data_IF_186533090833
#
_entry.id   IF_186533090833
#
_cell.length_a   1.000
_cell.length_b   1.000
_cell.length_c   1.000
_cell.angle_alpha   90.00
_cell.angle_beta   90.00
_cell.angle_gamma   90.00
#
_symmetry.space_group_name_H-M   'P 1'
#
loop_
_entity.id
_entity.type
_entity.pdbx_description
1 polymer ?
#
# COMPACT_ATOMS: atom_id res chain seq x y z
N UNK A 1 11.65 -30.90 39.80
CA UNK A 1 11.57 -30.94 38.45
C UNK A 1 11.17 -28.59 38.67
N UNK A 2 12.71 -28.21 39.15
CA UNK A 2 11.95 -26.86 38.79
C UNK A 2 11.44 -25.89 37.79
N UNK A 3 10.44 -25.52 37.42
CA UNK A 3 9.72 -24.96 36.34
C UNK A 3 11.08 -23.73 35.91
N UNK A 4 11.64 -23.49 35.53
CA UNK A 4 12.17 -21.87 35.08
C UNK A 4 10.91 -20.98 34.71
N UNK A 5 10.61 -20.02 34.50
CA UNK A 5 9.43 -18.55 34.18
C UNK A 5 10.01 -18.85 33.40
N UNK A 6 9.20 -18.60 32.27
CA UNK A 6 8.99 -18.37 30.82
C UNK A 6 8.95 -16.73 30.96
N UNK A 7 10.47 -16.70 30.46
CA UNK A 7 10.63 -15.09 30.12
C UNK A 7 9.74 -14.18 29.24
N UNK A 8 8.75 -13.01 30.04
CA UNK A 8 8.11 -12.43 29.06
C UNK A 8 8.86 -11.88 28.01
N UNK A 9 8.52 -12.45 26.56
CA UNK A 9 8.81 -12.03 25.62
C UNK A 9 8.24 -10.51 25.08
N UNK A 10 9.48 -9.82 24.92
CA UNK A 10 8.85 -8.07 24.50
C UNK A 10 7.75 -8.43 24.39
N UNK A 11 6.71 -7.22 23.98
CA UNK A 11 5.65 -7.54 23.43
C UNK A 11 6.20 -6.64 22.11
N UNK A 12 5.12 -6.81 20.75
CA UNK A 12 5.91 -5.89 19.63
C UNK A 12 5.23 -4.42 19.98
N UNK A 13 6.73 -3.95 19.72
CA UNK A 13 6.24 -2.43 19.61
C UNK A 13 5.45 -2.11 18.52
N UNK A 14 4.87 -1.02 19.47
CA UNK A 14 3.92 0.12 18.62
C UNK A 14 4.33 0.74 17.33
N UNK A 15 3.91 0.54 16.04
CA UNK A 15 4.48 1.59 14.68
C UNK A 15 4.19 2.73 15.30
N UNK A 16 5.06 3.34 14.98
CA UNK A 16 4.96 4.56 15.65
C UNK A 16 3.43 5.58 15.15
N UNK A 17 2.60 5.86 15.23
CA UNK A 17 1.55 6.28 14.74
C UNK A 17 1.96 7.86 14.59
N UNK A 18 1.05 8.30 13.01
CA UNK A 18 1.88 9.52 12.58
C UNK A 18 1.86 10.65 13.84
N UNK A 19 2.89 11.42 14.24
CA UNK A 19 3.10 12.29 14.94
C UNK A 19 2.15 13.52 14.88
N UNK A 20 1.74 13.60 15.75
CA UNK A 20 0.59 15.13 15.48
C UNK A 20 -1.24 14.51 15.77
N UNK A 21 -1.24 13.94 16.74
CA UNK A 21 -3.18 13.95 17.33
C UNK A 21 -4.12 12.36 16.58
N UNK A 22 -5.33 11.90 17.35
CA UNK A 22 -5.86 11.13 16.69
C UNK A 22 -6.67 11.23 15.53
N UNK A 23 -6.39 12.61 15.15
CA UNK A 23 -6.89 12.81 13.78
C UNK A 23 -6.53 13.16 12.36
N UNK A 24 -4.97 12.68 12.53
CA UNK A 24 -4.44 12.83 11.42
C UNK A 24 -4.92 11.66 10.29
N UNK A 25 -5.26 12.24 9.01
CA UNK A 25 -6.17 11.38 8.05
C UNK A 25 -5.38 10.40 7.62
N UNK A 26 -3.65 10.14 7.34
CA UNK A 26 -3.26 8.92 7.09
C UNK A 26 -3.73 7.92 7.83
N UNK A 27 -4.04 8.25 9.30
CA UNK A 27 -4.28 7.02 10.02
C UNK A 27 -5.41 6.13 9.77
N UNK A 28 -6.02 7.04 8.47
CA UNK A 28 -7.46 6.29 8.42
C UNK A 28 -7.19 4.82 7.94
N UNK A 29 -8.69 4.12 8.42
CA UNK A 29 -8.52 3.20 7.26
C UNK A 29 -9.79 3.47 6.01
N UNK A 30 -9.27 3.14 5.06
CA UNK A 30 -10.19 3.59 3.28
C UNK A 30 -11.69 3.65 4.16
N UNK A 31 -12.24 2.95 4.97
CA UNK A 31 -13.95 3.01 4.80
C UNK A 31 -14.39 4.35 5.67
N UNK A 32 -13.54 4.51 6.59
CA UNK A 32 -13.56 5.39 7.52
C UNK A 32 -13.37 6.85 6.93
N UNK A 33 -12.56 7.33 5.61
CA UNK A 33 -12.13 8.33 4.82
C UNK A 33 -12.79 8.46 3.75
N UNK A 34 -13.65 7.25 3.39
CA UNK A 34 -14.76 7.10 2.87
C UNK A 34 -16.09 7.87 3.29
N UNK A 35 -16.03 7.33 4.72
CA UNK A 35 -17.38 7.81 5.01
C UNK A 35 -17.31 9.42 5.39
N UNK A 36 -16.41 10.18 5.49
CA UNK A 36 -15.60 11.27 6.29
C UNK A 36 -15.67 12.04 4.88
N UNK A 37 -15.02 11.73 3.75
CA UNK A 37 -15.23 12.64 2.72
C UNK A 37 -16.96 12.12 2.03
N UNK A 38 -17.62 11.02 2.53
CA UNK A 38 -19.04 11.53 2.01
C UNK A 38 -19.91 12.38 2.85
N UNK A 39 -18.96 12.84 3.93
CA UNK A 39 -19.71 13.61 5.07
C UNK A 39 -19.40 15.07 4.47
N UNK A 40 -18.66 15.49 3.78
CA UNK A 40 -18.00 16.91 3.38
C UNK A 40 -17.08 16.66 4.58
N UNK A 41 -16.41 16.00 5.28
CA UNK A 41 -15.65 16.29 6.80
C UNK A 41 -14.13 16.05 6.42
N UNK A 42 -13.95 15.56 5.16
CA UNK A 42 -12.07 15.60 4.57
C UNK A 42 -12.55 15.78 3.01
N UNK A 43 -11.75 16.28 2.60
CA UNK A 43 -11.23 16.00 0.78
C UNK A 43 -10.22 14.87 0.65
N UNK A 44 -10.32 14.74 -0.82
CA UNK A 44 -9.20 13.78 -1.46
C UNK A 44 -8.11 13.86 -1.24
N UNK A 45 -7.71 15.32 -1.45
CA UNK A 45 -6.58 16.07 -1.18
C UNK A 45 -6.04 16.19 -0.03
N UNK A 46 -6.83 16.60 1.05
CA UNK A 46 -6.17 16.74 2.23
C UNK A 46 -5.85 14.89 2.81
N UNK A 47 -6.34 13.37 2.37
CA UNK A 47 -5.97 12.40 2.35
C UNK A 47 -4.95 12.21 2.08
N UNK A 48 -4.62 12.38 0.99
CA UNK A 48 -3.14 12.30 -0.17
C UNK A 48 -2.38 12.76 0.28
N UNK A 49 -2.59 14.22 0.57
CA UNK A 49 -1.72 15.42 1.15
C UNK A 49 -0.77 14.57 2.39
N UNK A 50 -2.01 13.63 3.20
CA UNK A 50 -1.42 13.65 4.86
C UNK A 50 -0.61 11.83 4.66
N UNK A 51 -0.79 11.38 3.99
CA UNK A 51 -0.49 10.27 3.21
C UNK A 51 1.26 10.10 2.53
N UNK A 52 1.18 11.12 1.51
CA UNK A 52 2.36 11.97 1.45
C UNK A 52 3.29 12.56 2.52
N UNK A 53 3.08 13.14 3.28
CA UNK A 53 3.89 13.71 4.29
C UNK A 53 4.23 12.59 5.21
N UNK A 54 3.30 11.18 5.10
CA UNK A 54 4.15 9.81 6.15
C UNK A 54 4.90 9.18 5.44
N UNK A 55 5.04 9.23 4.18
CA UNK A 55 5.83 8.53 2.86
C UNK A 55 6.98 9.28 3.21
N UNK A 56 7.03 10.80 2.96
CA UNK A 56 8.26 11.21 2.75
C UNK A 56 8.99 11.28 4.30
N UNK A 57 8.28 11.28 5.86
CA UNK A 57 8.80 10.85 6.80
C UNK A 57 9.63 9.51 7.23
N UNK A 58 8.14 8.58 6.46
CA UNK A 58 8.82 7.25 6.83
C UNK A 58 10.07 6.61 5.74
N UNK A 59 9.29 6.31 4.56
CA UNK A 59 9.75 5.50 3.27
C UNK A 59 11.28 5.53 3.41
N UNK A 60 11.93 6.38 3.81
CA UNK A 60 13.96 6.22 3.53
C UNK A 60 14.34 5.25 4.65
N UNK A 61 13.63 5.02 5.66
CA UNK A 61 13.38 4.13 5.97
C UNK A 61 12.87 2.63 5.97
N UNK A 62 11.26 2.69 6.08
CA UNK A 62 10.95 1.34 5.60
C UNK A 62 10.85 0.63 4.19
N UNK A 63 10.94 1.79 3.31
CA UNK A 63 11.52 1.38 1.59
C UNK A 63 10.37 0.49 1.19
N UNK A 64 8.85 1.30 1.08
CA UNK A 64 7.78 0.61 0.44
C UNK A 64 7.42 0.69 -0.76
N UNK A 65 7.95 1.72 -1.07
CA UNK A 65 8.30 2.09 -2.65
C UNK A 65 9.45 2.38 -3.56
N UNK A 66 8.77 1.49 -4.98
CA UNK A 66 9.61 1.28 -6.11
C UNK A 66 9.72 2.82 -6.95
N UNK A 67 8.52 3.39 -6.84
CA UNK A 67 7.95 4.46 -7.33
C UNK A 67 6.76 5.13 -6.84
N UNK A 68 7.08 6.74 -7.03
CA UNK A 68 5.92 7.50 -6.17
C UNK A 68 6.00 9.01 -6.83
N UNK A 69 4.98 9.50 -7.27
CA UNK A 69 4.61 10.40 -8.28
C UNK A 69 3.72 11.31 -7.50
N UNK A 70 4.32 11.82 -6.37
CA UNK A 70 3.60 12.42 -5.25
C UNK A 70 3.09 13.84 -6.08
N UNK A 71 3.48 14.85 -6.77
CA UNK A 71 2.66 15.84 -7.37
C UNK A 71 1.66 15.85 -8.45
N UNK A 72 1.57 14.32 -9.05
CA UNK A 72 0.53 13.14 -9.93
C UNK A 72 -0.64 13.14 -9.22
N UNK A 73 -0.45 12.17 -8.06
CA UNK A 73 -1.17 11.82 -7.10
C UNK A 73 -2.45 13.32 -6.26
N UNK A 74 -1.72 14.25 -5.71
CA UNK A 74 -1.70 15.78 -5.35
C UNK A 74 -2.72 15.89 -6.57
N UNK A 75 -2.37 16.66 -7.74
CA UNK A 75 -3.23 17.25 -8.87
C UNK A 75 -4.62 16.16 -9.09
N UNK A 76 -4.31 14.76 -8.72
CA UNK A 76 -5.56 14.09 -9.52
C UNK A 76 -6.15 13.89 -7.86
N UNK A 77 -6.30 13.93 -6.99
CA UNK A 77 -6.98 14.62 -5.55
C UNK A 77 -7.93 15.47 -5.83
N UNK A 78 -7.13 16.82 -6.13
CA UNK A 78 -8.17 18.35 -6.39
C UNK A 78 -8.54 17.52 -7.45
N UNK A 79 -8.45 16.81 -8.48
CA UNK A 79 -9.63 16.90 -9.71
C UNK A 79 -10.38 15.63 -9.13
N UNK A 80 -10.17 14.67 -8.09
CA UNK A 80 -11.61 14.06 -7.77
C UNK A 80 -12.21 14.61 -6.81
N UNK A 81 -11.82 15.97 -5.77
CA UNK A 81 -12.81 16.72 -5.34
C UNK A 81 -13.79 17.42 -6.47
N UNK A 82 -13.16 17.98 -7.05
CA UNK A 82 -14.18 18.73 -8.35
C UNK A 82 -15.21 17.72 -9.01
N UNK A 83 -15.43 16.20 -8.85
CA UNK A 83 -15.92 15.39 -9.28
C UNK A 83 -17.18 14.85 -8.62
N UNK A 84 -18.41 14.18 -9.19
CA UNK A 84 -19.08 13.87 -8.14
C UNK A 84 -18.60 12.48 -7.61
N UNK A 85 -18.40 11.82 -6.40
CA UNK A 85 -17.90 10.55 -6.20
C UNK A 85 -18.60 9.27 -6.87
N UNK A 86 -17.43 8.69 -7.56
CA UNK A 86 -18.11 7.47 -8.15
C UNK A 86 -18.46 6.06 -7.71
N UNK A 87 -18.10 6.27 -5.60
CA UNK A 87 -18.01 4.94 -5.38
C UNK A 87 -17.49 5.20 -4.22
N UNK A 88 -17.36 4.08 -3.15
CA UNK A 88 -16.61 4.03 -1.93
C UNK A 88 -14.80 3.90 -1.88
N UNK A 89 -14.46 4.13 -3.54
CA UNK A 89 -12.95 4.50 -3.82
C UNK A 89 -12.82 6.05 -4.22
N UNK A 90 -13.96 6.64 -4.49
CA UNK A 90 -13.63 7.62 -5.15
C UNK A 90 -12.17 8.60 -4.23
N UNK A 91 -11.61 9.08 -4.80
CA UNK A 91 -10.45 9.79 -3.89
C UNK A 91 -9.78 8.78 -3.01
N UNK A 92 -9.49 7.54 -2.79
CA UNK A 92 -8.97 7.30 -2.21
C UNK A 92 -7.60 6.24 -2.61
N UNK A 93 -6.37 6.72 -1.85
CA UNK A 93 -5.19 6.51 -2.00
C UNK A 93 -4.89 4.78 -1.73
N UNK A 94 -4.24 4.32 -3.35
CA UNK A 94 -4.19 2.76 -3.48
C UNK A 94 -2.36 2.74 -3.70
N UNK A 95 -1.68 1.96 -2.96
CA UNK A 95 -0.41 1.40 -3.37
C UNK A 95 -1.18 0.30 -4.32
N UNK A 96 0.01 0.67 -5.47
CA UNK A 96 -0.02 -1.28 -6.57
C UNK A 96 1.51 -1.46 -6.61
N UNK A 97 1.26 -2.81 -6.10
CA UNK A 97 2.24 -4.03 -6.08
C UNK A 97 3.16 -4.13 -7.33
N UNK A 98 4.44 -3.91 -7.43
CA UNK A 98 5.06 -3.84 -8.54
C UNK A 98 4.98 -4.86 -9.25
N UNK A 99 4.03 -5.53 -9.73
CA UNK A 99 3.84 -6.79 -11.00
C UNK A 99 2.61 -6.34 -11.20
N UNK A 100 1.21 -5.48 -11.01
CA UNK A 100 0.21 -4.78 -11.79
C UNK A 100 0.59 -4.01 -12.57
N UNK A 101 0.74 -3.96 -14.02
CA UNK A 101 0.99 -3.59 -15.05
C UNK A 101 0.26 -1.97 -15.04
N UNK A 102 1.01 -1.14 -15.27
CA UNK A 102 0.95 0.41 -15.52
C UNK A 102 0.84 1.24 -16.39
N UNK A 103 0.45 2.00 -17.45
CA UNK A 103 0.51 2.90 -18.53
C UNK A 103 1.47 4.12 -18.01
N UNK A 104 0.86 4.40 -17.04
CA UNK A 104 1.49 6.00 -16.84
C UNK A 104 2.83 5.88 -15.83
N UNK A 105 3.20 4.53 -15.31
CA UNK A 105 4.26 4.17 -14.85
C UNK A 105 5.06 2.93 -15.04
N UNK A 106 6.35 2.93 -14.19
CA UNK A 106 7.06 2.37 -14.79
C UNK A 106 6.90 1.03 -13.88
N UNK A 107 6.76 -0.70 -14.20
CA UNK A 107 6.72 -2.12 -13.70
C UNK A 107 7.87 -2.50 -14.04
N UNK A 108 8.51 -2.69 -12.88
CA UNK A 108 9.85 -3.42 -12.63
C UNK A 108 10.01 -5.27 -12.56
N UNK A 109 8.46 -5.26 -12.07
CA UNK A 109 8.74 -6.78 -11.36
C UNK A 109 8.95 -7.31 -10.32
N UNK A 110 10.08 -6.16 -9.41
CA UNK A 110 11.44 -6.23 -8.22
C UNK A 110 12.78 -6.79 -9.24
N UNK A 111 12.87 -6.59 -10.45
CA UNK A 111 13.68 -7.29 -11.77
C UNK A 111 14.61 -6.14 -12.09
N UNK A 112 15.70 -6.37 -11.90
CA UNK A 112 16.51 -5.19 -12.58
C UNK A 112 16.19 -5.35 -14.24
N UNK A 113 16.38 -6.28 -14.54
CA UNK A 113 16.11 -6.89 -16.28
C UNK A 113 14.75 -6.16 -16.84
N UNK A 114 13.88 -5.68 -15.83
CA UNK A 114 13.17 -4.35 -16.42
C UNK A 114 12.62 -3.55 -15.28
N UNK A 115 13.77 -2.77 -15.24
CA UNK A 115 14.17 -1.40 -14.96
C UNK A 115 13.93 -0.29 -15.93
N UNK A 116 12.98 0.35 -15.72
CA UNK A 116 12.61 1.55 -17.04
C UNK A 116 11.36 0.82 -17.69
N UNK A 117 10.96 -0.49 -17.36
CA UNK A 117 9.81 -1.25 -18.39
C UNK A 117 8.60 0.01 -18.20
N UNK A 118 7.72 0.04 -19.15
CA UNK A 118 6.49 1.01 -19.42
C UNK A 118 6.02 -0.07 -19.86
N UNK A 119 4.85 -0.72 -19.09
CA UNK A 119 3.81 -1.17 -20.05
C UNK A 119 2.88 -0.43 -20.89
N UNK A 120 2.53 -1.02 -22.11
CA UNK A 120 1.46 0.08 -22.84
C UNK A 120 -0.23 0.60 -22.23
N UNK A 121 -0.75 -0.41 -21.49
CA UNK A 121 -1.80 -0.28 -20.58
C UNK A 121 -1.61 -0.69 -19.57
N UNK A 122 -2.27 -0.37 -18.43
CA UNK A 122 -2.87 -1.01 -16.97
C UNK A 122 -3.43 -2.21 -17.18
N UNK A 123 -3.03 -3.03 -16.17
CA UNK A 123 -3.29 -4.43 -15.76
C UNK A 123 -5.03 -4.05 -15.25
N UNK A 124 -5.67 -5.04 -15.92
CA UNK A 124 -7.31 -5.22 -15.31
C UNK A 124 -7.89 -4.95 -14.09
N UNK A 125 -6.80 -4.77 -12.90
CA UNK A 125 -7.39 -4.80 -11.38
C UNK A 125 -7.03 -3.31 -11.52
N UNK A 126 -6.05 -2.44 -11.94
CA UNK A 126 -5.74 -0.78 -12.03
C UNK A 126 -6.69 -0.38 -12.48
N UNK A 127 -6.88 -0.98 -13.81
CA UNK A 127 -8.37 0.32 -14.72
C UNK A 127 -9.26 -0.06 -14.06
N UNK A 128 -9.87 -1.65 -13.00
CA UNK A 128 -11.15 -1.30 -12.65
C UNK A 128 -10.70 -0.09 -11.12
N UNK A 129 -9.50 -0.01 -10.37
CA UNK A 129 -9.52 0.93 -9.44
C UNK A 129 -9.62 2.68 -9.91
N UNK A 130 -8.97 2.74 -10.67
CA UNK A 130 -8.79 4.40 -11.69
C UNK A 130 -10.85 4.59 -11.90
N UNK A 131 -11.36 3.32 -12.80
CA UNK A 131 -12.91 3.68 -13.03
C UNK A 131 -13.63 4.07 -11.95
N UNK A 132 -13.13 3.59 -10.66
CA UNK A 132 -14.07 3.68 -9.44
C UNK A 132 -13.52 4.85 -8.79
N UNK A 133 -12.34 5.29 -9.33
CA UNK A 133 -11.95 6.68 -9.03
C UNK A 133 -11.32 6.89 -7.76
N UNK A 134 -10.25 5.54 -7.50
CA UNK A 134 -9.56 5.36 -6.82
C UNK A 134 -8.57 6.06 -7.19
N UNK A 135 -6.92 6.78 -6.71
CA UNK A 135 -5.82 7.94 -6.80
C UNK A 135 -4.69 6.08 -6.84
N UNK A 136 -4.11 6.48 -7.70
CA UNK A 136 -3.04 5.33 -7.76
C UNK A 136 -1.33 6.36 -7.49
N UNK A 137 -1.04 6.61 -6.08
CA UNK A 137 0.26 7.30 -6.21
C UNK A 137 1.50 6.83 -6.54
N UNK A 138 1.34 5.76 -7.26
CA UNK A 138 2.84 4.95 -7.38
C UNK A 138 3.02 2.98 -7.08
N UNK A 139 3.89 2.81 -7.05
CA UNK A 139 4.24 1.17 -6.74
C UNK A 139 4.73 0.84 -5.65
N UNK A 140 4.70 0.19 -5.02
CA UNK A 140 4.56 -0.57 -3.70
C UNK A 140 6.05 -1.99 -4.37
N UNK A 141 6.55 -2.26 -3.47
CA UNK A 141 7.89 -2.98 -3.42
C UNK A 141 7.16 -4.83 -3.34
N UNK A 142 7.76 -5.04 -4.73
CA UNK A 142 7.55 -6.50 -4.27
C UNK A 142 8.93 -7.40 -4.30
N UNK A 143 8.73 -8.28 -4.04
CA UNK A 143 9.76 -9.56 -4.06
C UNK A 143 9.92 -10.17 -5.58
N UNK A 144 11.04 -9.59 -6.37
CA UNK A 144 11.53 -9.97 -8.13
C UNK A 144 10.30 -11.55 -8.40
N UNK A 145 9.62 -11.40 -9.45
CA UNK A 145 8.74 -12.07 -9.84
C UNK A 145 7.96 -12.55 -9.18
N UNK A 146 7.30 -12.04 -8.03
CA UNK A 146 7.08 -12.13 -6.85
C UNK A 146 7.10 -13.38 -5.95
N UNK A 147 8.43 -13.85 -6.34
CA UNK A 147 9.20 -15.44 -5.82
C UNK A 147 9.84 -14.93 -4.35
N UNK A 148 10.75 -15.70 -4.16
CA UNK A 148 11.61 -15.46 -3.29
C UNK A 148 13.09 -14.36 -2.54
N UNK A 149 13.28 -14.03 -3.51
CA UNK A 149 14.34 -12.81 -3.78
C UNK A 149 13.58 -11.53 -2.91
N UNK A 150 14.14 -11.18 -1.62
CA UNK A 150 13.80 -10.39 -1.36
C UNK A 150 14.06 -9.13 -1.39
N UNK A 151 12.93 -7.83 -1.86
CA UNK A 151 12.89 -6.64 -1.62
C UNK A 151 13.78 -5.86 -0.83
N UNK A 152 14.14 -4.52 -0.75
CA UNK A 152 14.50 -3.53 0.29
C UNK A 152 13.90 -3.31 1.53
N UNK A 153 12.47 -3.45 1.26
CA UNK A 153 11.52 -2.98 2.52
C UNK A 153 11.46 -3.76 3.95
N UNK A 154 11.52 -3.05 4.46
CA UNK A 154 11.80 -3.29 6.67
C UNK A 154 10.33 -3.62 7.09
N UNK A 155 10.08 -4.27 8.01
CA UNK A 155 8.94 -4.18 8.88
C UNK A 155 9.00 -2.49 9.38
N UNK A 156 8.04 -2.12 9.61
CA UNK A 156 7.42 -0.64 10.04
C UNK A 156 7.42 -1.08 11.57
N UNK A 157 7.14 -2.17 12.44
CA UNK A 157 7.59 -2.44 13.49
C UNK A 157 8.61 -2.45 13.94
N UNK A 158 9.78 -2.71 13.45
CA UNK A 158 10.94 -3.19 13.43
C UNK A 158 11.47 -3.39 12.26
N UNK A 159 12.18 -2.19 12.03
CA UNK A 159 13.53 -2.28 10.61
C UNK A 159 14.30 -3.19 10.98
N UNK A 160 14.63 -3.84 11.65
CA UNK A 160 15.90 -5.15 11.79
C UNK A 160 15.03 -6.47 10.69
N UNK A 161 13.51 -6.14 11.28
CA UNK A 161 12.60 -7.50 10.57
C UNK A 161 12.24 -7.40 9.43
N UNK A 162 12.45 -8.71 8.57
CA UNK A 162 11.12 -9.21 7.38
C UNK A 162 9.94 -8.56 7.58
N UNK A 163 9.53 -7.58 6.07
CA UNK A 163 8.14 -6.98 6.37
C UNK A 163 7.47 -8.51 5.57
N UNK A 164 7.73 -9.60 5.42
CA UNK A 164 7.51 -10.89 5.04
C UNK A 164 7.28 -10.22 3.26
N UNK A 165 6.72 -11.18 2.30
CA UNK A 165 6.66 -11.17 1.04
C UNK A 165 5.83 -12.20 0.55
N UNK A 166 5.08 -12.01 -1.05
CA UNK A 166 5.71 -11.32 -1.71
C UNK A 166 5.79 -9.70 -1.77
N UNK A 167 4.27 -9.79 -1.56
CA UNK A 167 3.66 -7.90 -1.49
C UNK A 167 4.32 -7.14 -0.44
N UNK A 168 5.32 -7.16 0.07
CA UNK A 168 6.04 -6.65 1.07
C UNK A 168 5.89 -4.91 1.16
N UNK A 169 5.95 -4.54 0.22
CA UNK A 169 5.76 -2.92 -0.06
C UNK A 169 4.10 -2.87 0.23
N UNK A 170 3.31 -3.04 -0.36
CA UNK A 170 2.41 -3.19 -0.03
C UNK A 170 1.41 -3.43 1.13
N UNK A 171 2.15 -4.37 2.36
CA UNK A 171 1.81 -4.44 3.70
C UNK A 171 2.32 -3.56 4.43
N UNK A 172 3.75 -3.55 4.28
CA UNK A 172 4.47 -2.30 5.35
C UNK A 172 3.91 -1.18 4.89
N UNK A 173 3.85 -0.35 3.85
CA UNK A 173 2.89 1.03 2.99
C UNK A 173 1.70 1.34 4.02
N UNK A 174 1.00 -0.07 3.65
CA UNK A 174 -0.81 -0.18 4.39
C UNK A 174 0.36 0.05 6.31
N UNK A 175 0.86 -0.61 6.62
CA UNK A 175 1.36 -1.04 8.01
C UNK A 175 1.78 0.41 8.81
N UNK A 176 2.59 1.55 8.09
CA UNK A 176 3.08 2.52 8.19
C UNK A 176 2.19 3.62 7.82
N UNK A 177 0.85 3.39 7.54
CA UNK A 177 0.44 4.74 7.50
C UNK A 177 0.47 5.25 6.21
N UNK A 178 1.30 4.47 5.07
CA UNK A 178 1.80 5.59 3.78
C UNK A 178 0.54 5.71 2.84
N UNK A 179 -0.56 4.19 3.03
CA UNK A 179 -1.49 4.81 2.12
C UNK A 179 -2.68 3.52 2.96
N UNK A 180 -4.01 3.73 2.72
CA UNK A 180 -5.38 2.98 3.95
C UNK A 180 -5.31 1.78 2.99
N UNK A 181 -5.19 1.85 1.90
CA UNK A 181 -4.97 0.52 0.89
C UNK A 181 -4.22 -0.29 -0.34
N UNK A 182 -3.61 -1.09 0.02
CA UNK A 182 -2.50 -1.42 -1.20
C UNK A 182 -2.78 -2.64 -1.87
N UNK A 183 -3.07 -3.17 -3.21
CA UNK A 183 -2.99 -4.26 -4.02
C UNK A 183 -1.91 -4.84 -3.74
N UNK A 184 -2.19 -6.38 -3.47
CA UNK A 184 -0.93 -7.24 -3.55
C UNK A 184 -1.26 -8.73 -4.20
N UNK A 185 -0.68 -9.52 -4.38
CA UNK A 185 -0.72 -10.94 -5.26
C UNK A 185 -0.37 -12.10 -4.80
N UNK A 186 -1.51 -13.06 -4.19
CA UNK A 186 -1.15 -14.18 -4.04
C UNK A 186 -0.95 -15.70 -4.60
N UNK A 187 0.54 -16.36 -4.25
CA UNK A 187 0.41 -17.38 -5.02
C UNK A 187 0.81 -18.68 -4.24
N UNK A 188 1.42 -17.98 -3.09
CA UNK A 188 1.53 -19.67 -1.74
C UNK A 188 1.88 -18.25 -0.51
N UNK A 189 0.65 -17.59 -0.38
CA UNK A 189 0.55 -16.68 0.99
C UNK A 189 1.20 -15.24 0.80
N UNK A 190 1.33 -14.86 -0.26
CA UNK A 190 2.52 -13.67 -0.64
C UNK A 190 1.32 -12.22 0.10
N UNK A 191 0.27 -12.59 0.10
CA UNK A 191 -0.62 -11.32 0.35
C UNK A 191 -0.96 -11.38 2.28
N UNK A 192 -1.20 -12.58 2.43
CA UNK A 192 -1.64 -12.56 4.18
C UNK A 192 -0.47 -12.88 4.51
N UNK A 193 0.45 -12.98 4.40
CA UNK A 193 2.09 -13.42 5.33
C UNK A 193 2.45 -11.89 5.86
N UNK A 194 2.82 -11.42 4.61
CA UNK A 194 3.18 -9.99 4.82
C UNK A 194 2.21 -9.15 5.71
N UNK A 195 1.06 -9.43 5.49
CA UNK A 195 -0.22 -8.73 6.08
C UNK A 195 0.08 -8.82 7.75
N UNK A 196 0.03 -10.01 7.56
CA UNK A 196 0.76 -10.50 9.35
C UNK A 196 1.55 -10.13 10.02
N UNK A 197 2.92 -9.80 9.13
CA UNK A 197 4.14 -9.41 9.85
C UNK A 197 4.14 -7.94 10.10
N UNK A 198 2.84 -7.41 9.38
CA UNK A 198 3.14 -6.38 9.09
C UNK A 198 1.48 -5.42 9.71
N UNK A 199 1.21 -6.05 10.62
CA UNK A 199 -0.20 -6.00 11.71
C UNK A 199 -1.03 -5.31 10.87
N UNK A 200 -1.36 -5.91 9.67
CA UNK A 200 -2.58 -5.24 8.92
C UNK A 200 -3.30 -6.49 7.96
N UNK A 201 -4.46 -6.37 7.90
CA UNK A 201 -5.34 -7.65 7.28
C UNK A 201 -5.02 -7.76 5.93
N UNK A 202 -5.03 -8.82 5.66
CA UNK A 202 -4.82 -9.32 4.23
C UNK A 202 -5.78 -10.36 3.80
N UNK A 203 -6.20 -9.72 2.67
CA UNK A 203 -7.48 -10.62 2.10
C UNK A 203 -7.12 -11.55 0.51
N UNK A 204 -7.03 -12.88 0.27
CA UNK A 204 -7.13 -13.39 -0.69
C UNK A 204 -8.60 -13.71 -0.92
N UNK A 205 -8.97 -13.72 -2.53
CA UNK A 205 -10.34 -13.81 -3.04
C UNK A 205 -9.99 -15.50 -3.54
N UNK A 206 -11.57 -15.99 -3.66
CA UNK A 206 -11.65 -16.92 -4.74
C UNK A 206 -10.75 -17.15 -5.69
N UNK A 207 -10.05 -17.95 -6.21
CA UNK A 207 -9.07 -18.04 -7.10
C UNK A 207 -10.31 -17.89 -8.75
N UNK A 208 -9.93 -17.11 -9.81
CA UNK A 208 -10.62 -16.75 -10.37
C UNK A 208 -11.73 -15.73 -10.33
N UNK A 209 -11.56 -14.86 -8.72
CA UNK A 209 -12.66 -14.11 -9.04
C UNK A 209 -12.26 -12.49 -9.08
N UNK A 210 -10.98 -12.44 -9.22
CA UNK A 210 -10.98 -11.00 -10.13
C UNK A 210 -9.64 -11.57 -11.31
N UNK A 211 -10.19 -10.45 -12.28
CA UNK A 211 -9.43 -10.53 -13.26
C UNK A 211 -7.83 -10.18 -13.48
N UNK A 212 -6.89 -10.63 -13.40
CA UNK A 212 -5.18 -10.64 -13.51
C UNK A 212 -5.01 -10.36 -14.88
N UNK A 213 -5.08 -9.93 -15.97
CA UNK A 213 -4.66 -9.86 -16.99
C UNK A 213 -3.79 -8.20 -16.59
N UNK A 214 -2.59 -8.22 -17.04
CA UNK A 214 -1.50 -7.85 -16.95
C UNK A 214 -0.44 -7.64 -15.05
N UNK A 215 -1.28 -9.03 -15.04
CA UNK A 215 -0.16 -9.34 -13.77
C UNK A 215 0.62 -10.63 -14.03
#
# INVERSE_FOLDING_TARGET
MDGAPVSSEPGIPDNPAPTGAPDNPAALGAAEAARRMAAGALTSEALVAACLDRIAERDPDVRAWVHLDADAALAEARARDAEPPRGPLHGIPVGIKDIYDTADMPTAYGSVLYEGHRPAVDSAPVEALRAAGAIVPGKTVTTEFAYLTPGPTRNPYDLSRSPGGSSSGSAAGVGDYHVPLAMGSQTGGSTIRPAAYCGVYGFKPTFGFVNIDGV
#
